data_IF_507547558557
#
_entry.id   IF_507547558557
#
_cell.length_a   1.000
_cell.length_b   1.000
_cell.length_c   1.000
_cell.angle_alpha   90.00
_cell.angle_beta   90.00
_cell.angle_gamma   90.00
#
_symmetry.space_group_name_H-M   'P 1'
#
loop_
_entity.id
_entity.type
_entity.pdbx_description
1 polymer ?
#
# COMPACT_ATOMS: atom_id res chain seq x y z
N UNK A 1 -37.26 -11.92 -38.33
CA UNK A 1 -38.02 -11.34 -37.37
C UNK A 1 -37.21 -9.95 -37.41
N UNK A 2 -38.48 -9.11 -37.95
CA UNK A 2 -37.69 -7.62 -38.83
C UNK A 2 -38.19 -6.69 -37.39
N UNK A 3 -37.09 -5.94 -36.67
CA UNK A 3 -37.18 -4.99 -35.96
C UNK A 3 -37.22 -3.38 -36.52
N UNK A 4 -38.39 -2.28 -35.99
CA UNK A 4 -38.70 -1.46 -36.51
C UNK A 4 -37.82 -0.49 -35.76
N UNK A 5 -37.47 0.64 -36.46
CA UNK A 5 -36.56 1.80 -36.71
C UNK A 5 -37.93 2.76 -36.14
N UNK A 6 -38.37 3.53 -34.64
CA UNK A 6 -38.86 4.31 -34.27
C UNK A 6 -37.55 5.19 -33.34
N UNK A 7 -37.48 6.27 -33.36
CA UNK A 7 -37.80 7.93 -33.77
C UNK A 7 -37.62 9.24 -33.45
N UNK A 8 -36.83 9.58 -34.26
CA UNK A 8 -36.62 10.90 -33.59
C UNK A 8 -36.74 12.23 -33.02
N UNK A 9 -36.72 12.34 -31.21
CA UNK A 9 -37.06 13.81 -30.44
C UNK A 9 -35.99 14.63 -30.49
N UNK A 10 -36.34 15.71 -31.34
CA UNK A 10 -36.35 17.12 -31.32
C UNK A 10 -36.51 17.81 -30.29
N UNK A 11 -35.15 18.14 -29.53
CA UNK A 11 -35.34 18.98 -28.67
C UNK A 11 -35.06 20.06 -28.88
N UNK A 12 -36.29 21.14 -28.66
CA UNK A 12 -36.09 22.71 -29.22
C UNK A 12 -35.12 23.44 -27.85
N UNK A 13 -34.51 24.60 -28.60
CA UNK A 13 -33.71 25.42 -27.13
C UNK A 13 -34.69 26.65 -26.58
N UNK A 14 -34.73 26.47 -25.10
CA UNK A 14 -35.32 27.32 -24.27
C UNK A 14 -34.48 28.52 -24.28
N UNK A 15 -34.98 29.49 -24.63
CA UNK A 15 -34.65 30.88 -24.55
C UNK A 15 -34.69 31.45 -22.92
N UNK A 16 -33.71 32.29 -22.51
CA UNK A 16 -33.48 32.70 -21.15
C UNK A 16 -33.29 34.39 -21.33
N UNK A 17 -34.47 34.83 -20.25
CA UNK A 17 -34.42 36.12 -20.87
C UNK A 17 -33.54 37.13 -19.93
N UNK A 18 -32.51 37.99 -20.42
CA UNK A 18 -31.89 39.14 -19.89
C UNK A 18 -32.41 39.74 -18.82
N UNK A 19 -31.40 39.91 -17.82
CA UNK A 19 -32.10 41.08 -16.44
C UNK A 19 -30.64 42.58 -17.05
N UNK A 20 -31.46 43.50 -16.73
CA UNK A 20 -30.90 44.26 -16.78
C UNK A 20 -29.89 44.77 -15.76
N UNK A 21 -29.17 45.83 -15.98
CA UNK A 21 -27.45 45.74 -14.50
C UNK A 21 -28.83 47.19 -13.71
N UNK A 22 -28.11 47.33 -12.95
CA UNK A 22 -28.76 48.31 -11.89
C UNK A 22 -27.37 49.52 -12.08
N UNK A 23 -27.43 50.58 -12.42
CA UNK A 23 -27.01 51.98 -12.53
C UNK A 23 -25.62 52.04 -10.99
N UNK A 24 -24.55 52.66 -11.41
CA UNK A 24 -23.26 52.75 -10.35
C UNK A 24 -24.18 54.35 -9.34
N UNK A 25 -24.39 54.74 -8.17
CA UNK A 25 -23.83 56.10 -7.70
C UNK A 25 -22.36 55.78 -7.02
N UNK A 26 -21.74 57.15 -7.66
CA UNK A 26 -20.46 57.44 -7.08
C UNK A 26 -20.40 58.29 -5.55
N UNK A 27 -20.12 57.96 -4.68
CA UNK A 27 -19.63 58.61 -3.38
C UNK A 27 -18.51 58.59 -3.37
N UNK A 28 -18.00 59.82 -3.03
CA UNK A 28 -16.72 60.60 -3.43
C UNK A 28 -16.26 60.44 -1.33
N UNK A 29 -15.68 60.20 -0.97
CA UNK A 29 -14.76 60.77 0.32
C UNK A 29 -13.38 60.73 0.37
N UNK A 30 -13.07 61.27 1.06
CA UNK A 30 -11.85 62.12 1.49
C UNK A 30 -10.32 61.50 1.47
N UNK A 31 -9.11 61.76 0.94
CA UNK A 31 -7.80 61.21 1.40
C UNK A 31 -7.63 61.58 2.82
N UNK A 32 -7.26 60.80 3.71
CA UNK A 32 -6.14 61.45 4.90
C UNK A 32 -5.02 59.74 4.29
N UNK A 33 -3.93 60.97 4.50
CA UNK A 33 -2.52 59.93 4.01
C UNK A 33 -1.90 60.05 5.36
N UNK A 34 -1.75 59.07 5.95
CA UNK A 34 -1.35 58.37 7.29
C UNK A 34 0.28 57.57 6.17
N UNK A 35 1.11 58.56 6.53
CA UNK A 35 2.80 58.33 6.07
C UNK A 35 3.26 55.99 7.10
N UNK A 36 2.88 55.18 6.49
CA UNK A 36 3.50 54.36 7.12
C UNK A 36 4.64 53.95 6.13
N UNK A 37 6.18 53.95 7.62
CA UNK A 37 7.46 53.52 7.15
C UNK A 37 7.37 52.05 6.90
N UNK A 38 8.12 52.06 5.70
CA UNK A 38 8.36 50.78 5.15
C UNK A 38 8.71 50.19 5.71
N UNK A 39 8.86 48.82 6.02
CA UNK A 39 9.78 47.89 7.25
C UNK A 39 9.91 47.10 6.54
N UNK A 40 10.84 46.26 5.45
CA UNK A 40 11.11 45.33 4.63
C UNK A 40 10.82 44.22 6.08
N UNK A 41 10.05 44.02 6.45
CA UNK A 41 9.73 42.40 6.80
C UNK A 41 10.15 41.46 5.66
N UNK A 42 11.10 40.14 5.78
CA UNK A 42 11.69 39.85 5.12
C UNK A 42 10.20 38.18 5.70
N UNK A 43 9.66 38.07 4.74
CA UNK A 43 8.74 37.33 4.77
C UNK A 43 9.76 35.99 5.06
N UNK A 44 9.71 35.49 6.30
CA UNK A 44 10.13 34.41 6.17
C UNK A 44 8.56 33.14 5.97
N UNK A 45 9.33 32.75 4.79
CA UNK A 45 8.35 31.63 4.12
C UNK A 45 7.46 30.44 5.01
N UNK A 46 6.54 30.85 5.73
CA UNK A 46 5.62 30.05 6.56
C UNK A 46 6.02 28.69 6.16
N UNK A 47 6.60 28.21 6.56
CA UNK A 47 6.69 26.76 5.68
C UNK A 47 5.12 26.01 6.32
N UNK A 48 4.84 25.86 5.11
CA UNK A 48 3.20 25.18 4.36
C UNK A 48 3.57 23.69 4.91
N UNK A 49 2.81 23.24 6.11
CA UNK A 49 2.90 22.03 6.41
C UNK A 49 2.77 20.82 5.09
N UNK A 50 4.21 20.19 5.11
CA UNK A 50 4.34 19.40 3.76
C UNK A 50 3.06 18.33 4.17
N UNK A 51 2.18 17.76 2.99
CA UNK A 51 1.32 17.51 2.42
C UNK A 51 2.18 15.61 2.45
N UNK A 52 2.80 15.18 3.59
CA UNK A 52 3.70 14.07 3.54
C UNK A 52 2.56 13.06 3.78
N UNK A 53 2.90 11.46 3.02
CA UNK A 53 2.17 10.50 3.53
C UNK A 53 2.14 9.90 5.04
N UNK A 54 0.73 9.70 5.19
CA UNK A 54 0.39 10.00 6.74
C UNK A 54 1.30 8.88 7.80
N UNK A 55 1.96 9.35 8.55
CA UNK A 55 2.88 8.59 9.42
C UNK A 55 2.20 7.38 9.58
N UNK A 56 1.03 7.15 9.81
CA UNK A 56 0.35 6.09 10.23
C UNK A 56 0.14 5.01 9.35
N UNK A 57 -0.16 3.50 9.83
CA UNK A 57 -0.47 2.61 8.56
C UNK A 57 -1.51 3.10 7.08
N UNK A 58 -0.42 3.70 6.69
CA UNK A 58 -0.70 4.85 5.42
C UNK A 58 -1.00 4.33 3.73
N UNK A 59 -0.41 2.89 3.86
CA UNK A 59 0.26 1.92 2.94
C UNK A 59 0.01 0.76 3.21
N UNK A 60 0.36 -0.24 2.00
CA UNK A 60 0.20 -1.65 1.97
C UNK A 60 0.72 -2.39 3.10
N UNK A 61 2.14 -1.76 3.10
CA UNK A 61 3.26 -2.46 4.38
C UNK A 61 3.81 -1.05 5.39
N UNK A 62 2.17 -0.45 6.00
CA UNK A 62 2.63 0.60 6.74
C UNK A 62 3.05 2.04 5.93
N UNK A 63 4.18 2.29 5.45
CA UNK A 63 4.85 3.40 4.70
C UNK A 63 5.27 3.20 3.44
N UNK A 64 5.78 4.24 2.96
CA UNK A 64 6.70 3.93 1.45
C UNK A 64 7.55 3.46 1.80
N UNK A 65 8.87 3.08 2.41
CA UNK A 65 9.94 1.62 2.63
C UNK A 65 8.99 0.72 2.82
N UNK A 66 7.87 0.37 2.65
CA UNK A 66 6.85 -1.30 3.20
C UNK A 66 8.00 -1.73 4.48
N UNK A 67 8.00 -0.62 5.29
CA UNK A 67 8.77 -1.75 6.42
C UNK A 67 7.74 -2.51 7.29
N UNK A 68 6.97 -2.92 6.75
CA UNK A 68 5.83 -3.56 8.25
C UNK A 68 5.94 -2.94 9.40
N UNK A 69 6.28 -1.69 9.38
CA UNK A 69 6.41 -1.23 11.17
C UNK A 69 5.52 -0.16 10.96
N UNK A 70 4.82 0.01 12.33
CA UNK A 70 4.54 1.23 13.22
C UNK A 70 4.96 2.07 14.19
N UNK A 71 4.89 3.30 14.18
CA UNK A 71 5.65 4.47 14.53
C UNK A 71 5.21 4.34 15.83
N UNK A 72 4.35 3.56 16.51
CA UNK A 72 3.81 3.46 18.00
C UNK A 72 3.38 1.67 18.60
N UNK A 73 4.01 2.01 19.92
CA UNK A 73 3.94 0.62 20.29
C UNK A 73 2.43 0.58 20.43
N UNK A 74 2.12 -1.21 21.14
CA UNK A 74 0.90 -1.40 21.09
C UNK A 74 0.55 -1.66 22.96
N UNK A 75 -0.41 -1.97 23.47
CA UNK A 75 -0.71 -2.44 24.64
C UNK A 75 -0.08 -3.47 24.92
N UNK A 76 0.31 -4.00 26.40
CA UNK A 76 0.68 -5.38 26.38
C UNK A 76 -0.06 -6.53 26.40
N UNK A 77 -1.42 -5.70 26.75
CA UNK A 77 -3.31 -6.59 26.65
C UNK A 77 -3.91 -6.09 25.78
N UNK A 78 -3.82 -6.37 24.56
CA UNK A 78 -4.93 -5.48 23.78
C UNK A 78 -5.77 -6.20 23.38
N UNK A 79 -7.17 -5.42 23.61
CA UNK A 79 -8.29 -6.02 23.75
C UNK A 79 -9.49 -5.90 22.59
N UNK A 80 -10.26 -6.47 22.43
CA UNK A 80 -11.44 -6.04 21.34
C UNK A 80 -12.15 -5.04 21.62
N UNK A 81 -12.14 -3.82 21.03
CA UNK A 81 -12.77 -2.43 20.49
C UNK A 81 -14.00 -2.75 20.55
N UNK A 82 -14.10 -3.30 18.85
CA UNK A 82 -14.91 -3.07 18.18
C UNK A 82 -14.91 -4.25 16.82
N UNK A 83 -15.85 -4.80 16.21
CA UNK A 83 -15.32 -5.51 15.06
C UNK A 83 -16.85 -4.63 14.38
N UNK A 84 -16.35 -4.72 12.25
CA UNK A 84 -17.46 -4.55 12.09
C UNK A 84 -17.51 -4.96 10.51
N UNK A 85 -18.49 -5.78 10.03
CA UNK A 85 -19.21 -6.60 8.93
C UNK A 85 -19.12 -5.59 7.54
N UNK A 86 -18.41 -5.99 6.84
CA UNK A 86 -18.58 -4.91 5.00
C UNK A 86 -19.69 -5.72 4.64
N UNK A 87 -19.88 -6.49 4.22
CA UNK A 87 -20.69 -6.47 3.63
C UNK A 87 -20.34 -7.88 2.51
N UNK A 88 -18.93 -7.69 2.06
CA UNK A 88 -17.97 -8.15 0.74
C UNK A 88 -16.62 -8.20 1.52
N UNK A 89 -16.04 -9.50 0.67
CA UNK A 89 -14.35 -9.60 1.08
C UNK A 89 -13.91 -8.55 1.35
N UNK A 90 -13.12 -8.31 2.20
CA UNK A 90 -12.07 -7.13 2.65
C UNK A 90 -10.45 -7.63 1.71
N UNK A 91 -9.87 -6.60 1.32
CA UNK A 91 -8.88 -6.66 0.27
C UNK A 91 -7.94 -5.99 0.71
N UNK A 92 -6.72 -6.23 1.15
CA UNK A 92 -5.71 -5.58 1.77
C UNK A 92 -5.58 -5.61 2.96
N UNK A 93 -4.63 -4.75 3.80
CA UNK A 93 -5.12 -4.48 5.27
C UNK A 93 -5.54 -2.79 5.15
N UNK A 94 -6.42 -2.74 6.63
CA UNK A 94 -6.49 -1.37 6.87
C UNK A 94 -6.02 -0.33 6.89
N UNK A 95 -5.90 0.81 6.24
CA UNK A 95 -5.03 2.02 6.32
C UNK A 95 -5.95 2.99 7.12
N UNK A 96 -5.05 3.69 7.82
CA UNK A 96 -5.07 4.76 8.73
C UNK A 96 -4.48 5.79 8.34
N UNK A 97 -5.64 7.26 8.92
CA UNK A 97 -5.25 8.26 8.75
C UNK A 97 -4.03 9.08 10.23
N UNK A 98 -4.23 8.30 11.25
CA UNK A 98 -3.28 8.31 12.25
C UNK A 98 -4.31 9.98 13.24
N UNK A 99 -5.34 10.58 12.72
CA UNK A 99 -6.51 11.19 13.59
C UNK A 99 -7.19 10.43 13.43
N UNK A 100 -7.89 8.99 13.46
CA UNK A 100 -9.01 8.61 13.86
C UNK A 100 -9.61 8.40 12.69
N UNK A 101 -9.26 7.51 11.85
CA UNK A 101 -10.27 7.01 10.87
C UNK A 101 -9.11 5.88 10.02
N UNK A 102 -9.82 4.74 10.12
CA UNK A 102 -9.42 3.38 9.04
C UNK A 102 -10.60 3.54 8.02
N UNK A 103 -9.49 3.38 6.77
CA UNK A 103 -9.77 2.75 5.14
C UNK A 103 -9.84 1.87 5.16
N UNK A 104 -10.89 0.95 4.64
CA UNK A 104 -11.20 -0.74 4.29
C UNK A 104 -11.76 -0.71 2.73
N UNK A 105 -10.46 -0.95 1.71
CA UNK A 105 -11.47 -1.52 0.45
C UNK A 105 -12.41 -2.74 0.88
N UNK A 106 -13.00 -2.95 -0.33
CA UNK A 106 -14.00 -4.60 -0.51
C UNK A 106 -13.80 -5.03 -1.91
N UNK A 107 -14.20 -6.31 -2.14
CA UNK A 107 -14.54 -6.51 -3.61
C UNK A 107 -16.33 -6.70 -3.24
N UNK A 108 -16.66 -5.67 -3.64
CA UNK A 108 -18.52 -5.29 -4.11
C UNK A 108 -18.17 -5.15 -5.63
N UNK A 109 -19.25 -5.73 -5.96
CA UNK A 109 -19.64 -5.40 -7.38
C UNK A 109 -20.92 -4.31 -7.19
N UNK A 110 -21.54 -4.52 -5.95
CA UNK A 110 -22.90 -3.73 -5.88
C UNK A 110 -22.88 -3.33 -4.64
N UNK A 111 -22.94 -1.79 -4.41
CA UNK A 111 -22.96 -0.56 -3.10
C UNK A 111 -21.55 -0.39 -2.97
N UNK A 112 -21.47 -0.21 -2.00
CA UNK A 112 -19.71 0.90 -1.39
C UNK A 112 -18.79 -0.32 -1.78
N UNK A 113 -17.93 0.16 -2.25
CA UNK A 113 -16.51 -0.99 -1.63
C UNK A 113 -15.19 -0.22 -1.23
N UNK A 114 -14.99 1.08 -0.81
CA UNK A 114 -14.39 1.93 0.20
C UNK A 114 -14.94 2.40 1.37
N UNK A 115 -14.60 2.12 2.08
CA UNK A 115 -15.11 2.73 3.44
C UNK A 115 -14.44 3.22 4.74
N UNK A 116 -14.77 4.59 5.24
CA UNK A 116 -14.17 4.84 6.20
C UNK A 116 -15.00 4.73 7.47
N UNK A 117 -13.92 3.99 8.43
CA UNK A 117 -14.56 3.88 9.90
C UNK A 117 -13.76 4.95 10.95
N UNK A 118 -14.79 5.06 11.69
CA UNK A 118 -14.08 5.87 13.05
C UNK A 118 -13.24 4.61 13.74
N UNK A 119 -12.08 5.35 14.06
CA UNK A 119 -11.34 4.35 15.75
C UNK A 119 -12.08 4.43 16.23
N UNK A 120 -12.68 4.92 17.24
CA UNK A 120 -12.97 5.12 18.59
C UNK A 120 -14.63 4.10 18.66
N UNK A 121 -15.34 3.51 17.80
CA UNK A 121 -16.41 2.58 17.40
C UNK A 121 -16.82 2.07 16.25
N UNK A 122 -15.59 2.10 15.40
CA UNK A 122 -15.83 1.53 14.11
C UNK A 122 -17.24 2.14 12.96
N UNK A 123 -17.96 3.32 13.42
CA UNK A 123 -18.87 3.60 12.93
C UNK A 123 -18.27 3.72 11.44
N UNK A 124 -19.59 3.58 10.55
CA UNK A 124 -19.11 4.20 8.81
C UNK A 124 -18.89 5.69 8.93
N UNK A 125 -17.63 6.44 8.65
CA UNK A 125 -18.26 8.07 8.58
C UNK A 125 -19.20 8.10 6.96
N UNK A 126 -18.38 7.89 6.03
CA UNK A 126 -19.16 7.39 4.64
C UNK A 126 -18.46 5.98 4.08
N UNK A 127 -18.94 5.80 2.84
CA UNK A 127 -18.53 4.95 1.66
C UNK A 127 -18.76 5.22 0.50
N UNK A 128 -17.70 4.77 -0.46
CA UNK A 128 -17.94 5.10 -1.62
C UNK A 128 -17.95 3.75 -2.90
N UNK A 129 -18.38 4.09 -4.18
CA UNK A 129 -18.49 2.85 -5.07
C UNK A 129 -17.42 3.45 -5.79
N UNK A 130 -16.05 3.13 -5.86
CA UNK A 130 -15.44 3.29 -6.92
C UNK A 130 -15.70 2.49 -8.18
N UNK A 131 -15.02 3.12 -9.26
CA UNK A 131 -15.07 2.13 -10.80
C UNK A 131 -14.61 0.88 -10.37
N UNK A 132 -14.96 -0.22 -10.61
CA UNK A 132 -14.76 -1.81 -10.12
C UNK A 132 -13.71 -1.97 -10.33
N UNK A 133 -13.21 -3.26 -9.50
CA UNK A 133 -12.20 -4.21 -10.14
C UNK A 133 -10.61 -3.91 -9.14
N UNK A 134 -11.09 -2.92 -8.20
CA UNK A 134 -9.86 -2.74 -7.75
C UNK A 134 -8.94 -3.87 -7.24
N UNK A 135 -7.40 -4.09 -7.08
CA UNK A 135 -6.77 -4.71 -7.08
C UNK A 135 -6.63 -4.46 -5.34
N UNK A 136 -6.03 -5.57 -4.89
CA UNK A 136 -6.02 -5.72 -3.15
C UNK A 136 -4.71 -4.47 -2.76
N UNK A 137 -4.89 -3.37 -3.11
CA UNK A 137 -4.07 -2.70 -2.73
C UNK A 137 -4.60 -1.46 -1.76
N UNK A 138 -4.03 -1.41 -0.74
CA UNK A 138 -4.84 -0.59 0.57
C UNK A 138 -4.69 1.22 -0.18
N UNK A 139 -5.21 1.49 -0.07
CA UNK A 139 -5.16 3.09 -0.38
C UNK A 139 -4.34 4.23 0.54
N UNK A 140 -3.95 4.36 -0.12
CA UNK A 140 -2.51 5.79 -0.09
C UNK A 140 -2.88 6.79 0.47
N UNK A 141 -3.03 7.36 2.16
CA UNK A 141 -3.37 8.37 2.82
C UNK A 141 -2.40 9.23 3.04
N UNK A 142 -3.09 10.77 2.85
CA UNK A 142 -2.27 11.62 3.10
C UNK A 142 -2.18 11.98 4.77
N UNK A 143 -1.63 12.98 5.06
CA UNK A 143 -1.71 13.48 6.77
C UNK A 143 -2.65 14.04 7.17
N UNK A 144 -3.83 14.49 6.19
CA UNK A 144 -5.12 15.04 6.23
C UNK A 144 -6.22 14.00 6.15
N UNK A 145 -5.95 13.06 5.68
CA UNK A 145 -7.40 11.74 5.52
C UNK A 145 -7.33 11.52 4.43
N UNK A 146 -6.97 12.95 3.05
CA UNK A 146 -7.03 12.44 1.34
C UNK A 146 -6.61 11.01 1.37
N UNK A 147 -7.52 9.95 0.09
CA UNK A 147 -6.94 9.25 -0.46
C UNK A 147 -6.52 9.05 -1.56
N UNK A 148 -5.76 8.37 -2.17
CA UNK A 148 -5.41 7.73 -3.51
C UNK A 148 -5.84 6.81 -3.57
N UNK A 149 -6.65 6.03 -4.25
CA UNK A 149 -6.94 4.61 -4.37
C UNK A 149 -6.66 4.10 -5.40
N UNK A 150 -6.01 2.86 -6.09
CA UNK A 150 -6.09 2.31 -6.92
C UNK A 150 -7.34 1.85 -7.06
N UNK A 151 -7.38 1.31 -8.69
CA UNK A 151 -8.67 0.54 -8.73
C UNK A 151 -8.39 0.46 -10.80
N UNK A 152 -8.99 -0.62 -10.98
CA UNK A 152 -8.89 -0.97 -12.45
C UNK A 152 -8.32 0.17 -13.72
N UNK A 153 -7.26 0.23 -13.88
CA UNK A 153 -7.04 1.07 -15.53
C UNK A 153 -6.31 2.36 -14.47
N UNK A 154 -6.06 2.74 -13.19
CA UNK A 154 -5.83 4.17 -13.02
C UNK A 154 -5.54 4.07 -11.41
N UNK A 155 -6.16 5.10 -11.19
CA UNK A 155 -5.79 5.87 -9.43
C UNK A 155 -6.60 6.93 -9.14
N UNK A 156 -7.78 6.98 -8.61
CA UNK A 156 -8.56 7.72 -7.79
C UNK A 156 -8.00 8.68 -6.64
N UNK A 157 -8.24 10.14 -6.40
CA UNK A 157 -8.36 11.00 -5.26
C UNK A 157 -9.52 11.04 -4.81
N UNK A 158 -9.70 10.63 -3.57
CA UNK A 158 -10.40 11.20 -2.71
C UNK A 158 -10.72 12.04 -1.17
N UNK A 159 -11.21 12.73 -1.18
CA UNK A 159 -11.19 13.81 0.10
C UNK A 159 -11.55 13.17 1.52
N UNK A 160 -10.81 13.62 2.39
CA UNK A 160 -11.51 13.16 4.24
C UNK A 160 -12.90 12.65 4.79
N UNK A 161 -13.39 13.95 3.82
CA UNK A 161 -14.66 13.60 3.17
C UNK A 161 -15.75 12.46 2.53
N UNK A 162 -14.76 12.35 2.09
CA UNK A 162 -15.42 10.92 1.05
C UNK A 162 -15.93 11.46 -0.49
N UNK A 163 -15.25 12.48 -0.89
CA UNK A 163 -15.95 13.38 -2.05
C UNK A 163 -14.64 13.03 -3.35
N UNK A 164 -15.40 12.47 -4.59
CA UNK A 164 -14.17 11.99 -5.51
C UNK A 164 -14.01 13.85 -5.92
N UNK A 165 -12.15 13.83 -6.00
CA UNK A 165 -11.68 14.82 -6.37
C UNK A 165 -11.14 15.19 -7.70
N UNK A 166 -10.89 13.50 -8.58
CA UNK A 166 -10.26 13.54 -9.69
C UNK A 166 -9.32 12.00 -10.00
N UNK A 167 -9.26 11.54 -11.12
CA UNK A 167 -9.24 9.83 -11.63
C UNK A 167 -8.23 10.48 -12.99
N UNK A 168 -7.14 9.92 -12.54
CA UNK A 168 -5.80 9.73 -13.32
C UNK A 168 -6.00 8.23 -13.82
N UNK A 169 -6.57 8.05 -15.85
CA UNK A 169 -6.51 6.21 -16.34
C UNK A 169 -4.80 6.21 -16.15
N UNK A 170 -4.20 4.55 -15.64
CA UNK A 170 -2.77 4.26 -16.26
C UNK A 170 -3.12 3.20 -17.01
N UNK A 171 -2.08 2.74 -17.86
CA UNK A 171 -1.94 1.31 -18.46
C UNK A 171 -1.33 0.14 -17.21
N UNK A 172 -2.38 -0.44 -16.97
CA UNK A 172 -2.55 -2.11 -16.02
C UNK A 172 -2.91 -1.30 -14.61
N UNK A 173 -2.96 -1.87 -13.44
CA UNK A 173 -3.53 -1.71 -12.39
C UNK A 173 -2.05 -1.20 -11.25
N UNK A 174 -2.31 -0.43 -10.79
CA UNK A 174 -1.49 0.46 -9.83
C UNK A 174 -1.20 -0.71 -8.57
N UNK A 175 -0.10 -1.01 -8.63
CA UNK A 175 0.67 -1.81 -7.54
C UNK A 175 1.46 -1.26 -6.77
N UNK A 176 1.65 0.38 -6.42
CA UNK A 176 2.68 1.51 -5.91
C UNK A 176 1.37 2.48 -6.21
N UNK A 177 1.51 3.15 -4.85
CA UNK A 177 0.70 4.21 -5.01
C UNK A 177 1.55 4.89 -3.66
N UNK A 178 2.05 6.16 -3.86
CA UNK A 178 3.39 6.59 -3.02
C UNK A 178 2.81 8.08 -3.01
N UNK A 179 3.01 8.61 -1.91
CA UNK A 179 3.76 10.48 -2.06
C UNK A 179 4.78 10.66 -1.80
N UNK A 180 5.35 11.32 -2.73
CA UNK A 180 6.82 11.83 -2.86
C UNK A 180 7.09 12.85 -2.24
N UNK A 181 5.52 13.87 -2.34
CA UNK A 181 5.94 14.73 -1.66
C UNK A 181 4.32 15.24 -1.47
N UNK A 182 3.84 16.56 -1.56
CA UNK A 182 2.59 17.54 -1.46
C UNK A 182 1.86 17.70 -2.64
N UNK A 183 3.00 17.26 -4.01
CA UNK A 183 2.57 17.53 -5.21
C UNK A 183 2.44 16.11 -5.53
N UNK A 184 3.13 15.55 -5.42
CA UNK A 184 3.47 14.30 -6.55
C UNK A 184 3.06 12.84 -5.77
N UNK A 185 2.59 12.36 -6.47
CA UNK A 185 2.33 10.95 -6.32
C UNK A 185 2.87 9.86 -7.19
N UNK A 186 3.87 9.11 -6.65
CA UNK A 186 3.90 8.26 -7.60
C UNK A 186 3.04 6.71 -8.04
N UNK A 187 3.04 6.30 -9.01
CA UNK A 187 2.72 5.49 -9.20
C UNK A 187 2.94 4.26 -10.29
N UNK A 188 3.00 3.04 -9.65
CA UNK A 188 3.75 1.86 -9.87
C UNK A 188 2.57 0.66 -10.72
N UNK A 189 2.48 0.41 -12.02
CA UNK A 189 1.13 -0.40 -12.50
C UNK A 189 1.86 -1.78 -12.64
N UNK A 190 1.84 -3.27 -12.67
CA UNK A 190 1.47 -4.22 -12.57
C UNK A 190 1.97 -4.88 -13.92
N UNK A 191 1.73 -3.67 -15.05
CA UNK A 191 2.66 -3.73 -16.63
C UNK A 191 4.16 -3.14 -16.18
N UNK A 192 4.67 -2.19 -14.96
CA UNK A 192 5.45 -1.45 -15.40
C UNK A 192 5.44 -0.50 -15.38
N UNK A 193 4.61 -0.01 -15.79
CA UNK A 193 4.49 1.68 -16.11
C UNK A 193 4.53 2.05 -14.70
N UNK A 194 6.06 3.13 -14.51
CA UNK A 194 6.06 4.11 -13.68
C UNK A 194 5.59 5.60 -14.43
N UNK A 195 4.44 6.39 -13.13
CA UNK A 195 3.87 6.99 -13.62
C UNK A 195 4.57 8.76 -12.43
N UNK A 196 4.46 9.54 -12.66
CA UNK A 196 4.12 10.87 -11.33
C UNK A 196 3.02 11.56 -11.38
N UNK A 197 2.23 11.56 -10.87
CA UNK A 197 0.84 12.60 -11.29
C UNK A 197 0.87 13.55 -10.57
N UNK A 198 0.66 14.65 -10.42
CA UNK A 198 -0.17 15.91 -9.35
C UNK A 198 -1.08 15.56 -8.71
N UNK A 199 -0.76 15.99 -7.31
CA UNK A 199 -1.81 15.49 -6.54
C UNK A 199 -3.10 15.65 -6.07
N UNK A 200 -3.08 17.06 -6.74
CA UNK A 200 -4.53 18.42 -6.85
C UNK A 200 -5.30 17.80 -8.01
N UNK A 201 -4.42 17.42 -8.73
CA UNK A 201 -5.24 17.55 -10.51
C UNK A 201 -5.20 16.06 -10.74
N UNK A 202 -4.34 15.50 -11.00
CA UNK A 202 -4.29 13.85 -11.42
C UNK A 202 -4.03 14.40 -12.62
N UNK A 203 -3.01 15.44 -13.33
CA UNK A 203 -2.31 15.11 -14.22
C UNK A 203 -1.12 15.06 -13.87
N UNK A 204 -0.43 14.31 -15.45
CA UNK A 204 1.12 14.10 -15.27
C UNK A 204 2.20 15.05 -14.66
N UNK A 205 3.09 14.94 -13.70
CA UNK A 205 4.31 15.27 -13.24
C UNK A 205 5.47 15.17 -13.80
N UNK A 206 5.58 14.00 -15.04
CA UNK A 206 6.30 13.30 -16.17
C UNK A 206 5.76 12.61 -17.10
N UNK A 207 6.37 12.54 -18.27
CA UNK A 207 6.24 11.36 -19.28
C UNK A 207 6.53 9.97 -18.32
N UNK A 208 5.77 9.40 -18.57
CA UNK A 208 5.49 7.93 -18.33
C UNK A 208 6.58 7.16 -18.50
N UNK A 209 7.42 6.37 -17.75
CA UNK A 209 8.46 5.66 -18.07
C UNK A 209 8.14 3.95 -17.97
N UNK A 210 8.06 2.84 -18.68
CA UNK A 210 8.00 1.60 -19.08
C UNK A 210 9.32 1.26 -18.51
N UNK A 211 9.34 0.13 -17.28
CA UNK A 211 10.51 -0.52 -17.09
C UNK A 211 10.38 -2.00 -17.43
N UNK A 212 9.16 -2.20 -17.76
CA UNK A 212 9.14 -3.77 -17.80
C UNK A 212 8.91 -3.91 -19.51
N UNK A 213 9.03 -2.91 -20.32
CA UNK A 213 9.79 -2.89 -22.16
C UNK A 213 7.88 -2.48 -22.18
N UNK A 214 7.75 -1.99 -23.61
CA UNK A 214 6.59 -1.56 -23.98
C UNK A 214 5.70 -2.65 -24.00
N UNK A 215 4.54 -2.75 -23.36
CA UNK A 215 3.04 -3.88 -22.91
C UNK A 215 1.91 -2.37 -23.10
N UNK A 216 1.29 -2.58 -24.52
CA UNK A 216 0.07 -2.11 -24.36
C UNK A 216 -1.21 -3.07 -24.69
N UNK A 217 -1.53 -3.53 -23.75
CA UNK A 217 -2.82 -4.66 -23.68
C UNK A 217 -4.04 -3.63 -23.72
N UNK A 218 -5.16 -3.92 -25.05
CA UNK A 218 -6.42 -3.12 -24.96
C UNK A 218 -7.03 -3.42 -23.52
N UNK A 219 -6.56 -4.76 -22.61
CA UNK A 219 -7.51 -4.98 -21.02
C UNK A 219 -6.48 -4.24 -19.87
N UNK A 220 -6.69 -3.41 -19.16
CA UNK A 220 -6.11 -3.06 -18.15
C UNK A 220 -5.54 -4.04 -17.14
N UNK A 221 -6.23 -5.08 -16.96
CA UNK A 221 -6.13 -6.69 -16.00
C UNK A 221 -5.32 -7.52 -16.80
N UNK A 222 -4.67 -7.27 -18.02
CA UNK A 222 -3.82 -7.97 -18.94
C UNK A 222 -2.49 -8.60 -17.84
N UNK A 223 -2.70 -9.86 -17.39
CA UNK A 223 -1.66 -10.09 -16.61
C UNK A 223 -1.92 -10.49 -15.30
N UNK A 224 -2.94 -9.74 -14.68
CA UNK A 224 -3.11 -9.37 -13.16
C UNK A 224 -3.20 -10.76 -12.12
N UNK A 225 -4.22 -11.69 -12.83
CA UNK A 225 -4.09 -13.22 -12.63
C UNK A 225 -2.72 -13.84 -11.95
N UNK A 226 -1.62 -13.67 -12.61
CA UNK A 226 -0.16 -14.27 -12.30
C UNK A 226 0.52 -13.17 -11.31
N UNK A 227 -0.01 -11.70 -11.17
CA UNK A 227 0.22 -10.92 -9.81
C UNK A 227 0.53 -11.67 -8.65
N UNK A 228 -0.57 -12.01 -7.98
CA UNK A 228 -1.09 -12.83 -6.74
C UNK A 228 0.59 -14.07 -6.70
N UNK A 229 0.73 -14.80 -7.92
CA UNK A 229 1.52 -15.54 -7.67
C UNK A 229 3.29 -15.14 -8.17
N UNK A 230 3.59 -14.35 -8.71
CA UNK A 230 4.59 -13.32 -8.91
C UNK A 230 5.32 -14.12 -9.90
N UNK A 231 4.37 -14.67 -11.12
CA UNK A 231 4.88 -15.47 -12.30
C UNK A 231 4.83 -14.36 -13.59
N UNK A 232 5.87 -14.78 -14.61
CA UNK A 232 6.16 -14.11 -15.96
C UNK A 232 5.09 -13.15 -16.55
N UNK A 233 3.89 -13.54 -16.40
CA UNK A 233 2.09 -13.23 -17.02
C UNK A 233 2.25 -11.80 -16.37
N UNK A 234 3.01 -11.22 -15.16
CA UNK A 234 2.75 -10.24 -14.19
C UNK A 234 3.86 -9.12 -14.48
N UNK A 235 4.78 -8.38 -15.30
CA UNK A 235 5.34 -7.95 -15.41
C UNK A 235 5.73 -7.10 -13.60
N UNK A 236 5.20 -6.78 -12.87
CA UNK A 236 5.82 -5.80 -11.57
C UNK A 236 4.58 -6.43 -10.44
N UNK A 237 5.12 -7.53 -10.19
CA UNK A 237 4.15 -7.97 -9.44
C UNK A 237 3.55 -7.44 -7.88
N UNK A 238 4.44 -6.84 -7.28
CA UNK A 238 4.68 -6.09 -6.20
C UNK A 238 4.90 -4.63 -5.82
N UNK A 239 4.24 -4.14 -4.61
CA UNK A 239 4.76 -2.69 -4.48
C UNK A 239 6.39 -2.24 -4.28
N UNK A 240 6.30 -1.33 -4.55
CA UNK A 240 7.91 -1.09 -4.50
C UNK A 240 8.15 -0.38 -2.89
N UNK A 241 9.08 -0.60 -3.02
CA UNK A 241 9.40 0.64 -1.76
C UNK A 241 10.09 1.80 -1.88
N UNK A 242 9.88 2.79 -1.56
CA UNK A 242 10.25 4.38 -1.90
C UNK A 242 10.43 4.77 -1.27
N UNK A 243 12.26 5.73 -1.05
CA UNK A 243 12.72 6.71 -0.71
C UNK A 243 12.14 7.72 -1.02
N UNK A 244 11.23 8.35 -0.31
CA UNK A 244 10.53 9.93 -0.72
C UNK A 244 11.74 10.91 -0.56
N UNK A 245 12.76 11.20 0.29
CA UNK A 245 13.88 11.83 0.30
C UNK A 245 14.56 12.24 -0.56
N UNK A 246 15.05 11.34 -1.35
CA UNK A 246 15.54 11.08 -3.12
C UNK A 246 14.65 11.42 -4.65
N UNK A 247 13.27 10.85 -3.66
CA UNK A 247 12.52 10.09 -4.67
C UNK A 247 12.88 8.89 -5.43
N UNK A 248 13.27 7.91 -4.79
CA UNK A 248 13.71 6.98 -5.52
C UNK A 248 13.08 5.77 -5.40
N UNK A 249 12.22 4.60 -6.13
CA UNK A 249 11.43 3.44 -6.09
C UNK A 249 12.82 2.46 -6.58
N UNK A 250 12.09 1.49 -5.99
CA UNK A 250 13.08 0.08 -5.61
C UNK A 250 11.67 -1.05 -6.33
N UNK A 251 11.62 -1.58 -6.85
CA UNK A 251 10.80 -2.47 -7.56
C UNK A 251 11.50 -3.62 -8.15
N UNK A 252 10.61 -4.88 -8.42
CA UNK A 252 11.21 -5.41 -8.77
C UNK A 252 10.03 -5.78 -9.85
N UNK A 253 11.43 -6.67 -11.20
CA UNK A 253 10.32 -6.43 -12.72
C UNK A 253 10.62 -7.61 -13.35
N UNK A 254 9.60 -7.77 -14.67
CA UNK A 254 10.15 -9.37 -14.94
C UNK A 254 9.64 -8.84 -16.77
N UNK A 255 10.86 -8.37 -17.51
CA UNK A 255 10.40 -7.86 -18.90
C UNK A 255 10.17 -9.41 -19.78
N UNK A 256 9.01 -9.04 -20.02
CA UNK A 256 8.36 -10.15 -20.92
C UNK A 256 9.59 -10.94 -22.36
N UNK A 257 9.76 -12.29 -22.11
CA UNK A 257 10.70 -12.80 -22.98
C UNK A 257 12.20 -12.56 -22.41
N UNK A 258 11.96 -12.08 -21.39
CA UNK A 258 13.39 -11.90 -21.01
C UNK A 258 14.00 -13.10 -19.58
N UNK A 259 15.07 -13.47 -19.61
CA UNK A 259 15.54 -14.62 -19.18
C UNK A 259 15.23 -14.47 -17.74
N UNK A 260 15.62 -13.69 -17.06
CA UNK A 260 15.03 -13.91 -15.24
C UNK A 260 14.43 -12.44 -14.79
N UNK A 261 14.00 -12.30 -13.73
CA UNK A 261 13.73 -11.03 -13.50
C UNK A 261 14.25 -9.75 -12.73
N UNK A 262 14.39 -8.68 -12.66
CA UNK A 262 15.43 -7.77 -12.30
C UNK A 262 15.24 -7.14 -11.07
N UNK A 263 15.90 -6.29 -10.24
CA UNK A 263 15.65 -5.46 -8.93
C UNK A 263 16.05 -4.60 -10.02
N UNK A 264 14.89 -3.20 -9.88
CA UNK A 264 15.18 -2.06 -10.87
C UNK A 264 14.88 -0.63 -10.04
N UNK A 265 16.02 0.24 -9.83
CA UNK A 265 15.66 1.27 -9.56
C UNK A 265 14.85 2.57 -10.28
N UNK A 266 14.34 3.58 -9.72
CA UNK A 266 13.94 4.57 -10.55
C UNK A 266 13.73 5.71 -10.15
N UNK A 267 14.32 7.06 -10.10
CA UNK A 267 14.05 7.95 -9.59
C UNK A 267 13.13 9.19 -10.67
N UNK A 268 12.45 9.60 -9.55
CA UNK A 268 11.96 11.43 -10.11
C UNK A 268 12.55 12.16 -9.93
N UNK A 269 12.47 13.12 -10.70
CA UNK A 269 13.35 14.12 -10.13
C UNK A 269 12.19 15.58 -10.54
N UNK A 270 11.93 16.48 -9.59
CA UNK A 270 11.14 17.30 -9.69
C UNK A 270 11.77 18.56 -10.76
N UNK A 271 10.56 19.12 -11.58
CA UNK A 271 11.01 20.21 -12.13
C UNK A 271 9.49 20.74 -13.24
N UNK A 272 10.19 22.11 -13.76
CA UNK A 272 9.14 22.25 -14.84
C UNK A 272 8.38 21.53 -15.95
N UNK A 273 9.12 20.23 -16.04
CA UNK A 273 8.93 19.42 -16.93
C UNK A 273 9.00 17.53 -15.93
N UNK A 274 9.38 17.39 -14.82
CA UNK A 274 9.63 16.52 -14.07
C UNK A 274 10.36 15.05 -15.03
N UNK A 275 11.10 14.70 -14.73
CA UNK A 275 11.64 13.33 -14.98
C UNK A 275 11.77 11.97 -14.39
N UNK A 276 11.33 10.87 -14.94
CA UNK A 276 11.55 9.82 -14.65
C UNK A 276 12.77 9.51 -15.00
N UNK A 277 13.88 8.17 -14.67
CA UNK A 277 14.85 7.49 -15.21
C UNK A 277 15.05 6.01 -14.25
N UNK A 278 15.84 5.43 -14.81
CA UNK A 278 16.25 4.02 -14.79
C UNK A 278 17.75 4.45 -13.95
N UNK A 279 17.71 4.78 -12.90
CA UNK A 279 19.48 4.71 -12.15
C UNK A 279 20.20 3.50 -12.50
N UNK A 280 19.65 2.06 -12.42
CA UNK A 280 20.62 0.84 -12.38
C UNK A 280 19.29 -0.56 -12.43
N UNK A 281 19.33 -1.26 -13.12
CA UNK A 281 19.05 -2.70 -13.16
C UNK A 281 20.05 -3.33 -12.49
N UNK A 282 19.54 -4.53 -11.83
CA UNK A 282 20.16 -5.82 -11.23
C UNK A 282 19.90 -7.04 -11.65
N UNK A 283 20.16 -8.28 -12.34
CA UNK A 283 19.39 -9.46 -12.38
C UNK A 283 19.55 -10.10 -10.90
N UNK A 284 18.18 -10.47 -10.94
CA UNK A 284 17.88 -11.51 -9.79
C UNK A 284 17.84 -13.01 -10.29
N UNK A 285 18.02 -13.90 -8.96
CA UNK A 285 18.29 -15.56 -9.42
C UNK A 285 16.78 -15.88 -10.62
N UNK A 286 16.63 -16.52 -11.03
CA UNK A 286 15.48 -17.51 -11.81
C UNK A 286 14.46 -17.79 -10.71
N UNK A 287 13.62 -17.27 -10.77
CA UNK A 287 12.43 -17.68 -9.83
C UNK A 287 10.90 -16.85 -10.16
N UNK A 288 10.14 -16.77 -9.22
CA UNK A 288 8.99 -16.36 -8.74
C UNK A 288 9.16 -15.15 -7.63
N UNK A 289 8.47 -13.74 -8.73
CA UNK A 289 8.26 -12.67 -7.52
C UNK A 289 6.85 -12.13 -6.90
N UNK A 290 7.32 -12.00 -5.96
CA UNK A 290 5.33 -12.26 -5.30
C UNK A 290 5.53 -11.32 -4.21
N UNK A 291 6.34 -10.58 -3.80
CA UNK A 291 6.79 -9.83 -2.31
C UNK A 291 7.09 -8.31 -2.61
N UNK A 292 6.57 -7.51 -1.64
CA UNK A 292 6.84 -6.30 -1.75
C UNK A 292 8.56 -6.29 -1.44
N UNK A 293 9.02 -5.18 -1.96
CA UNK A 293 10.32 -5.07 -1.85
C UNK A 293 10.39 -3.84 -0.72
N UNK A 294 11.14 -3.94 0.38
CA UNK A 294 11.52 -3.73 1.75
C UNK A 294 12.61 -2.66 1.55
N UNK A 295 12.80 -1.35 1.67
CA UNK A 295 13.81 -0.48 2.16
C UNK A 295 14.07 -0.37 3.51
N UNK A 296 15.81 -1.16 3.71
CA UNK A 296 15.95 -0.68 5.13
C UNK A 296 16.17 0.82 5.78
N UNK A 297 16.21 1.16 7.17
CA UNK A 297 16.29 2.60 8.15
C UNK A 297 17.20 3.50 6.96
N UNK A 298 18.19 2.99 7.15
CA UNK A 298 19.48 3.80 6.79
C UNK A 298 19.50 4.00 5.37
N UNK A 299 18.36 3.43 4.39
CA UNK A 299 18.34 3.70 2.95
C UNK A 299 19.58 2.77 1.97
N UNK A 300 20.39 1.93 2.69
CA UNK A 300 21.36 1.39 2.07
C UNK A 300 21.43 -0.11 0.97
N UNK A 301 20.51 -0.61 1.52
CA UNK A 301 19.81 -1.82 1.52
C UNK A 301 18.49 -1.94 1.24
N UNK A 302 18.14 -3.08 0.37
CA UNK A 302 16.57 -3.07 0.11
C UNK A 302 16.73 -5.09 0.33
N UNK A 303 15.26 -5.28 0.75
CA UNK A 303 15.26 -6.43 0.79
C UNK A 303 14.13 -7.44 0.40
N UNK A 304 14.59 -8.53 -0.02
CA UNK A 304 13.41 -9.23 -0.73
C UNK A 304 13.27 -10.80 -0.41
N UNK A 305 12.17 -11.21 -0.74
CA UNK A 305 12.43 -13.10 -0.25
C UNK A 305 11.98 -13.23 -1.86
N UNK A 306 12.86 -14.33 -1.90
CA UNK A 306 12.91 -15.41 -3.13
C UNK A 306 12.29 -16.47 -3.74
N UNK A 307 11.98 -17.13 -4.56
CA UNK A 307 11.04 -18.28 -4.90
C UNK A 307 11.97 -19.63 -3.65
N UNK A 308 12.75 -19.89 -4.17
CA UNK A 308 13.90 -20.65 -3.22
C UNK A 308 13.82 -20.68 -1.72
N UNK A 309 12.97 -19.78 -0.94
CA UNK A 309 12.81 -19.48 0.60
C UNK A 309 14.14 -18.95 0.92
N UNK A 310 14.37 -17.68 0.46
CA UNK A 310 15.41 -16.72 1.00
C UNK A 310 15.18 -15.88 1.23
N UNK A 311 15.69 -14.98 2.40
CA UNK A 311 15.43 -13.56 2.28
C UNK A 311 16.75 -12.72 1.93
N UNK A 312 16.55 -11.60 1.21
CA UNK A 312 17.83 -11.69 -0.16
C UNK A 312 17.91 -10.31 0.72
N UNK A 313 19.38 -9.34 0.75
CA UNK A 313 19.38 -7.87 0.82
C UNK A 313 20.21 -7.86 -0.57
N UNK A 314 19.91 -6.38 -1.00
CA UNK A 314 20.52 -5.84 -2.28
C UNK A 314 20.69 -4.39 -1.78
N UNK A 315 22.03 -3.25 -2.56
CA UNK A 315 22.20 -2.57 -2.31
C UNK A 315 21.72 -1.26 -3.32
N UNK A 316 21.58 -0.67 -2.16
CA UNK A 316 20.61 0.83 -3.06
C UNK A 316 21.24 1.38 -3.86
N UNK A 317 22.41 1.31 -3.75
CA UNK A 317 23.66 2.04 -4.73
C UNK A 317 23.85 1.57 -6.36
N UNK A 318 23.45 0.39 -6.38
CA UNK A 318 23.91 -0.39 -7.70
C UNK A 318 23.11 -2.07 -7.95
N UNK A 319 22.33 -2.17 -6.80
CA UNK A 319 21.85 -3.56 -7.02
C UNK A 319 22.88 -4.60 -6.38
N UNK A 320 23.42 -4.05 -6.28
CA UNK A 320 24.63 -5.77 -6.17
C UNK A 320 24.07 -6.40 -4.68
N UNK A 321 23.90 -8.15 -4.54
CA UNK A 321 23.93 -8.44 -3.69
C UNK A 321 24.90 -7.88 -2.41
N UNK A 322 24.22 -8.32 -1.23
CA UNK A 322 25.14 -8.23 0.06
C UNK A 322 24.96 -9.16 0.63
N UNK A 323 23.74 -9.64 1.19
CA UNK A 323 23.26 -11.13 2.03
C UNK A 323 22.50 -11.80 1.61
N UNK A 324 22.54 -13.30 2.07
CA UNK A 324 20.84 -14.00 1.88
C UNK A 324 21.07 -14.88 2.81
N UNK A 325 19.72 -14.86 3.46
CA UNK A 325 19.44 -16.63 4.42
C UNK A 325 18.44 -17.04 4.41
N UNK A 326 18.73 -18.51 3.94
CA UNK A 326 17.56 -19.00 3.94
C UNK A 326 16.91 -19.92 5.00
N UNK A 327 15.30 -19.17 4.71
CA UNK A 327 14.35 -18.80 5.39
C UNK A 327 13.25 -20.83 5.39
N UNK A 328 13.69 -21.01 4.67
CA UNK A 328 12.87 -22.44 3.99
C UNK A 328 11.68 -22.69 3.90
N UNK A 329 10.98 -21.87 3.73
CA UNK A 329 9.38 -21.57 2.93
C UNK A 329 9.26 -19.93 1.76
N UNK A 330 8.53 -19.98 0.91
CA UNK A 330 8.28 -18.62 0.48
C UNK A 330 6.90 -18.05 0.99
N UNK A 331 7.41 -16.83 1.52
CA UNK A 331 6.72 -16.03 2.03
C UNK A 331 5.39 -15.48 0.65
N UNK A 332 3.99 -14.83 0.75
CA UNK A 332 3.59 -14.25 0.03
C UNK A 332 2.96 -13.32 0.90
N UNK A 333 3.60 -12.75 2.02
CA UNK A 333 3.37 -11.11 2.32
C UNK A 333 4.71 -10.27 2.72
N UNK A 334 4.80 -9.30 2.74
CA UNK A 334 6.13 -8.96 2.98
C UNK A 334 6.87 -9.02 4.50
N UNK A 335 7.89 -8.85 4.92
CA UNK A 335 8.35 -8.88 6.08
C UNK A 335 8.00 -7.81 6.92
N UNK A 336 8.02 -7.84 7.94
CA UNK A 336 8.06 -6.37 9.06
C UNK A 336 9.96 -6.30 9.55
N UNK A 337 10.13 -4.80 9.21
CA UNK A 337 11.40 -4.45 9.69
C UNK A 337 11.32 -4.12 11.58
N UNK A 338 11.96 -4.31 12.04
CA UNK A 338 12.19 -4.00 13.41
C UNK A 338 13.42 -2.48 13.59
N UNK A 339 13.36 -2.00 14.67
CA UNK A 339 14.13 -1.16 15.00
C UNK A 339 15.45 -0.93 15.36
N UNK A 340 15.71 -2.60 15.46
CA UNK A 340 17.45 -2.97 15.75
C UNK A 340 17.53 -3.31 14.15
N UNK A 341 17.01 -3.10 12.73
CA UNK A 341 17.28 -4.34 11.78
C UNK A 341 16.67 -5.05 11.53
N UNK A 342 16.45 -5.91 12.34
CA UNK A 342 15.85 -7.64 12.30
C UNK A 342 14.25 -7.35 11.71
N UNK A 343 14.63 -8.53 10.26
CA UNK A 343 13.37 -8.98 9.46
C UNK A 343 12.58 -10.05 9.96
N UNK A 344 11.38 -9.46 10.19
CA UNK A 344 10.75 -10.45 10.27
C UNK A 344 9.61 -11.24 9.24
N UNK A 345 9.73 -12.25 8.88
CA UNK A 345 9.76 -12.93 7.86
C UNK A 345 7.94 -12.93 7.75
N UNK A 346 7.28 -12.82 6.20
CA UNK A 346 6.01 -12.71 6.03
C UNK A 346 5.37 -13.79 6.03
N UNK A 347 3.72 -14.12 6.25
CA UNK A 347 3.33 -15.44 6.23
C UNK A 347 2.66 -15.60 4.92
N UNK A 348 1.92 -16.47 4.69
CA UNK A 348 0.50 -17.01 3.40
C UNK A 348 -0.39 -16.57 3.44
N UNK A 349 -0.48 -15.96 2.86
CA UNK A 349 -2.15 -15.09 2.80
C UNK A 349 -2.72 -16.72 2.55
N UNK A 350 -3.83 -16.99 2.93
CA UNK A 350 -4.89 -18.48 2.53
C UNK A 350 -5.39 -17.51 1.30
N UNK A 351 -5.46 -18.23 0.14
CA UNK A 351 -6.74 -18.26 -1.11
C UNK A 351 -7.50 -17.40 -1.29
N UNK A 352 -7.61 -15.88 -0.99
CA UNK A 352 -8.81 -14.68 -1.35
C UNK A 352 -8.02 -14.69 -3.09
N UNK A 353 -6.93 -14.89 -3.59
CA UNK A 353 -6.00 -14.44 -4.50
C UNK A 353 -6.55 -15.29 -5.73
N UNK A 354 -6.56 -17.11 -5.41
CA UNK A 354 -6.67 -17.76 -6.28
C UNK A 354 -8.10 -17.63 -6.46
N UNK A 355 -8.08 -17.75 -8.09
CA UNK A 355 -9.30 -18.08 -8.63
C UNK A 355 -10.06 -19.22 -8.28
N UNK A 356 -11.00 -19.27 -7.92
CA UNK A 356 -11.92 -20.90 -8.53
C UNK A 356 -11.52 -21.88 -8.58
N UNK A 357 -10.80 -22.30 -9.53
CA UNK A 357 -9.75 -22.84 -10.22
C UNK A 357 -8.39 -23.30 -9.88
N UNK A 358 -7.73 -22.69 -8.87
CA UNK A 358 -6.20 -22.99 -8.06
C UNK A 358 -6.37 -24.15 -7.63
N UNK A 359 -6.19 -25.16 -7.77
CA UNK A 359 -5.66 -26.54 -7.02
C UNK A 359 -4.29 -26.15 -6.21
N UNK A 360 -3.85 -25.79 -6.19
CA UNK A 360 -2.44 -25.24 -5.79
C UNK A 360 -2.56 -24.69 -4.53
N UNK A 361 -4.17 -24.03 -3.98
CA UNK A 361 -4.25 -24.32 -2.32
C UNK A 361 -3.79 -24.88 -1.48
N UNK A 362 -4.30 -26.07 -1.62
CA UNK A 362 -3.69 -27.62 -1.01
C UNK A 362 -2.24 -28.00 -0.55
N UNK A 363 -1.41 -27.36 -1.23
CA UNK A 363 0.34 -26.98 -1.28
C UNK A 363 0.77 -25.89 -0.36
N UNK A 364 -0.32 -25.13 0.46
CA UNK A 364 0.36 -24.13 1.26
C UNK A 364 1.16 -24.59 2.36
N UNK A 365 2.16 -25.31 2.51
CA UNK A 365 3.14 -26.27 3.43
C UNK A 365 2.97 -24.60 4.79
N UNK A 366 3.26 -25.54 6.06
CA UNK A 366 3.75 -24.50 7.37
C UNK A 366 4.55 -23.04 6.98
N UNK A 367 3.59 -21.72 7.13
CA UNK A 367 4.55 -20.60 7.10
C UNK A 367 5.37 -20.12 8.76
N UNK A 368 6.08 -20.59 8.97
CA UNK A 368 6.57 -20.43 10.35
C UNK A 368 7.19 -18.79 10.57
N UNK A 369 7.05 -18.43 11.64
CA UNK A 369 7.52 -17.13 11.89
C UNK A 369 9.45 -17.20 12.00
N UNK A 370 10.17 -16.48 11.49
CA UNK A 370 11.66 -16.46 11.38
C UNK A 370 12.02 -15.07 11.14
N UNK A 371 12.85 -14.50 12.56
CA UNK A 371 13.48 -13.78 12.32
C UNK A 371 14.89 -14.04 11.60
N UNK A 372 15.51 -12.75 11.03
CA UNK A 372 16.79 -12.79 10.35
C UNK A 372 17.21 -11.07 10.56
N UNK A 373 18.33 -10.95 11.07
CA UNK A 373 19.27 -9.77 11.02
C UNK A 373 19.93 -9.74 9.56
N UNK A 374 20.13 -9.00 8.74
CA UNK A 374 21.22 -8.41 8.36
C UNK A 374 22.59 -8.05 8.82
N UNK A 375 23.58 -6.61 8.01
CA UNK A 375 24.47 -6.23 7.64
C UNK A 375 25.63 -6.40 9.05
N UNK A 376 24.66 -6.09 10.56
CA UNK A 376 25.36 -6.01 11.89
C UNK A 376 25.97 -7.40 12.39
N UNK A 377 25.47 -8.49 11.79
CA UNK A 377 25.64 -9.62 12.29
C UNK A 377 25.88 -10.98 10.97
N UNK A 378 26.95 -9.97 10.44
CA UNK A 378 27.38 -10.33 9.39
C UNK A 378 28.39 -11.72 9.54
N UNK A 379 28.24 -12.90 9.31
CA UNK A 379 28.84 -14.37 9.92
C UNK A 379 30.29 -14.02 8.11
N UNK A 380 31.12 -14.92 8.64
CA UNK A 380 32.27 -14.40 7.84
C UNK A 380 32.40 -14.50 6.70
N UNK A 381 30.92 -15.16 6.06
CA UNK A 381 30.77 -15.18 4.74
C UNK A 381 29.84 -14.26 4.09
N UNK A 382 29.26 -13.50 4.41
CA UNK A 382 28.36 -12.47 3.67
C UNK A 382 26.63 -12.91 3.81
N UNK A 383 26.73 -14.35 5.12
CA UNK A 383 25.38 -15.19 4.93
C UNK A 383 24.65 -13.22 6.38
N UNK A 384 23.26 -13.29 6.17
CA UNK A 384 22.50 -13.33 6.96
C UNK A 384 22.50 -14.44 8.05
N UNK A 385 22.04 -13.53 9.32
CA UNK A 385 21.79 -14.75 10.22
C UNK A 385 20.39 -14.83 10.50
N UNK A 386 19.80 -16.50 10.65
CA UNK A 386 18.56 -16.44 11.32
C UNK A 386 18.96 -15.83 13.37
N UNK A 387 17.71 -15.14 14.09
CA UNK A 387 18.25 -14.81 14.88
C UNK A 387 17.30 -15.55 16.22
N UNK A 388 16.16 -15.78 15.22
CA UNK A 388 15.01 -17.17 16.41
C UNK A 388 13.85 -17.53 15.26
N UNK A 389 13.25 -18.56 15.46
CA UNK A 389 12.55 -19.43 14.67
C UNK A 389 11.30 -20.17 15.43
N UNK A 390 10.13 -19.75 15.01
CA UNK A 390 9.13 -20.08 15.48
C UNK A 390 8.55 -21.11 14.22
N UNK A 391 8.69 -22.83 14.43
CA UNK A 391 7.96 -23.22 13.73
C UNK A 391 7.00 -24.34 14.25
N UNK A 392 6.50 -23.61 15.31
CA UNK A 392 5.22 -24.09 16.06
C UNK A 392 4.27 -23.40 15.48
N UNK A 393 4.42 -21.67 14.91
CA UNK A 393 3.35 -21.11 14.61
C UNK A 393 3.00 -21.47 12.80
N UNK A 394 1.96 -20.75 12.69
CA UNK A 394 1.98 -21.31 11.27
C UNK A 394 1.01 -19.49 10.73
N UNK A 395 1.71 -18.46 10.39
CA UNK A 395 1.40 -17.14 10.22
C UNK A 395 0.40 -16.64 8.57
N UNK A 396 -0.79 -16.44 8.79
CA UNK A 396 -1.40 -15.85 8.29
C UNK A 396 -1.35 -15.13 7.01
N UNK A 397 -0.63 -13.87 7.61
CA UNK A 397 -0.60 -12.38 6.81
C UNK A 397 0.69 -12.33 7.05
N UNK A 398 0.75 -10.63 6.72
CA UNK A 398 1.85 -9.93 6.95
C UNK A 398 2.34 -9.80 8.50
N UNK A 399 3.54 -9.87 8.94
CA UNK A 399 3.51 -8.92 10.49
C UNK A 399 3.48 -8.18 10.32
N UNK A 400 3.44 -7.31 11.74
CA UNK A 400 3.43 -5.75 12.02
C UNK A 400 4.59 -5.79 13.33
N UNK A 401 5.83 -5.09 12.74
CA UNK A 401 6.39 -4.42 13.57
C UNK A 401 5.74 -3.58 14.76
N UNK A 402 6.80 -3.05 16.17
CA UNK A 402 5.46 -1.63 16.69
C UNK A 402 6.92 -1.26 16.74
N UNK A 403 6.76 -0.42 17.53
CA UNK A 403 8.08 0.90 18.07
C UNK A 403 9.13 0.46 18.82
N UNK A 404 8.65 0.04 19.87
CA UNK A 404 9.32 -0.31 20.65
C UNK A 404 10.12 -2.19 20.21
N UNK A 405 10.05 -2.76 19.42
CA UNK A 405 10.95 -3.99 18.97
C UNK A 405 9.92 -5.07 19.00
N UNK A 406 8.78 -5.13 19.29
CA UNK A 406 7.91 -6.35 19.82
C UNK A 406 7.32 -6.03 17.72
N UNK A 407 6.54 -7.89 17.59
CA UNK A 407 6.29 -8.18 16.41
C UNK A 407 4.79 -8.87 16.81
N UNK A 408 3.28 -8.22 16.01
CA UNK A 408 2.50 -8.83 15.54
C UNK A 408 2.26 -9.68 14.67
N UNK A 409 1.58 -10.72 15.15
CA UNK A 409 1.38 -11.83 14.02
C UNK A 409 -0.24 -12.54 14.07
N UNK A 410 -0.68 -12.29 12.96
CA UNK A 410 -1.83 -13.43 12.99
C UNK A 410 -1.54 -15.04 13.07
N UNK A 411 -1.91 -15.78 13.65
CA UNK A 411 -1.69 -17.07 13.26
C UNK A 411 -2.59 -18.36 13.59
N UNK A 412 -2.59 -19.47 12.99
CA UNK A 412 -3.82 -20.65 12.98
C UNK A 412 -3.51 -20.85 14.27
N UNK A 413 -4.95 -20.56 14.91
CA UNK A 413 -5.21 -21.50 16.29
C UNK A 413 -6.09 -22.24 16.12
N UNK A 414 -6.12 -23.48 16.58
CA UNK A 414 -7.28 -24.63 16.82
C UNK A 414 -8.15 -25.02 15.86
N UNK A 415 -9.32 -25.32 15.77
CA UNK A 415 -10.22 -25.46 15.19
C UNK A 415 -10.23 -26.68 14.03
N UNK A 416 -11.00 -27.12 13.20
CA UNK A 416 -11.13 -27.64 11.67
C UNK A 416 -10.48 -26.99 10.72
N UNK A 417 -9.62 -27.69 9.72
CA UNK A 417 -9.53 -27.48 8.38
C UNK A 417 -10.42 -26.50 7.65
N UNK A 418 -11.40 -26.76 7.49
CA UNK A 418 -12.64 -25.76 7.11
C UNK A 418 -12.58 -24.64 7.69
N UNK A 419 -12.53 -24.79 9.13
CA UNK A 419 -12.84 -23.32 9.98
C UNK A 419 -11.75 -22.91 10.68
N UNK A 420 -10.61 -22.74 10.42
CA UNK A 420 -9.59 -22.62 11.37
C UNK A 420 -9.76 -21.54 12.29
N UNK A 421 -9.28 -21.59 13.45
CA UNK A 421 -9.37 -20.77 14.55
C UNK A 421 -8.32 -19.47 14.27
N UNK A 422 -7.87 -18.31 14.57
CA UNK A 422 -7.12 -17.66 14.56
C UNK A 422 -7.00 -16.25 15.47
N UNK A 423 -5.15 -17.03 15.99
CA UNK A 423 -4.98 -16.20 17.44
C UNK A 423 -4.39 -14.56 16.98
N UNK A 424 -4.48 -13.37 17.22
CA UNK A 424 -3.04 -12.78 16.78
C UNK A 424 -2.44 -12.43 18.12
N UNK A 425 -1.05 -12.73 17.92
CA UNK A 425 0.21 -13.03 18.38
C UNK A 425 0.76 -11.82 18.74
N UNK A 426 1.26 -11.27 20.31
CA UNK A 426 2.51 -10.32 20.22
C UNK A 426 3.30 -10.92 20.73
N UNK A 427 4.14 -11.11 20.07
CA UNK A 427 6.12 -11.75 20.26
C UNK A 427 7.06 -10.27 20.95
N UNK A 428 7.97 -11.04 21.35
CA UNK A 428 9.28 -10.13 21.80
C UNK A 428 9.97 -10.72 20.59
N UNK A 429 10.55 -9.15 19.83
CA UNK A 429 11.49 -9.43 18.85
C UNK A 429 12.69 -9.64 18.87
N UNK A 430 13.02 -9.48 19.85
CA UNK A 430 14.61 -10.81 20.35
C UNK A 430 14.67 -11.68 20.25
N UNK A 431 13.74 -12.87 20.77
CA UNK A 431 14.07 -13.76 20.93
C UNK A 431 12.35 -14.29 20.41
N UNK A 432 11.14 -13.91 20.21
CA UNK A 432 10.11 -14.54 19.48
C UNK A 432 8.98 -15.07 20.12
N UNK A 433 9.61 -14.65 21.78
CA UNK A 433 8.68 -15.49 22.68
C UNK A 433 7.50 -14.84 22.81
N UNK A 434 6.29 -15.51 23.07
CA UNK A 434 4.74 -15.44 22.89
C UNK A 434 4.46 -14.36 24.30
N UNK A 435 4.42 -13.00 24.61
CA UNK A 435 4.05 -11.83 25.51
C UNK A 435 3.06 -11.87 25.45
N UNK A 436 1.94 -12.33 24.83
CA UNK A 436 0.58 -11.90 24.77
C UNK A 436 -0.66 -12.51 23.18
N UNK A 437 -1.26 -13.15 24.01
CA UNK A 437 -2.28 -14.15 22.94
C UNK A 437 -3.75 -13.58 23.12
N UNK A 438 -4.15 -12.81 21.77
CA UNK A 438 -5.75 -12.43 21.70
C UNK A 438 -6.12 -13.53 20.89
N UNK A 439 -7.31 -14.36 21.00
CA UNK A 439 -7.87 -14.68 20.25
C UNK A 439 -9.45 -13.54 20.00
N UNK A 440 -8.89 -14.29 18.54
CA UNK A 440 -10.03 -13.41 17.24
C UNK A 440 -11.41 -14.24 17.33
N UNK A 441 -12.45 -13.63 17.60
CA UNK A 441 -13.86 -13.86 17.62
C UNK A 441 -13.67 -15.21 16.02
N UNK A 442 -14.71 -16.00 16.38
CA UNK A 442 -15.33 -17.09 15.70
C UNK A 442 -15.60 -16.80 14.44
N UNK A 443 -15.57 -17.18 13.32
CA UNK A 443 -16.53 -16.72 12.26
C UNK A 443 -15.24 -15.58 11.42
N UNK A 444 -14.55 -15.53 12.25
CA UNK A 444 -13.56 -14.26 11.41
C UNK A 444 -13.02 -14.35 10.21
N UNK A 445 -12.75 -15.89 9.79
CA UNK A 445 -12.25 -15.99 8.17
C UNK A 445 -11.21 -16.09 8.28
N UNK A 446 -10.28 -16.10 6.92
CA UNK A 446 -8.87 -15.81 6.21
C UNK A 446 -8.74 -14.65 6.85
N UNK A 447 -7.14 -14.48 7.23
CA UNK A 447 -6.97 -12.78 6.96
C UNK A 447 -6.62 -12.59 6.21
N UNK A 448 -7.07 -11.01 5.93
CA UNK A 448 -6.41 -10.41 4.51
C UNK A 448 -5.41 -9.39 4.96
N UNK A 449 -5.33 -8.78 6.08
CA UNK A 449 -4.18 -7.71 6.49
C UNK A 449 -4.35 -7.23 8.18
N UNK A 450 -2.89 -7.12 8.37
CA UNK A 450 -2.86 -6.59 9.63
C UNK A 450 -2.10 -5.39 9.40
N UNK A 451 -2.87 -4.71 10.39
CA UNK A 451 -2.11 -2.65 10.31
C UNK A 451 -2.05 -2.77 12.02
N UNK A 452 -1.39 -1.68 12.06
CA UNK A 452 -1.61 -0.65 13.83
C UNK A 452 -1.00 1.22 13.40
N UNK A 453 -2.21 1.54 13.80
CA UNK A 453 -2.36 3.21 13.67
C UNK A 453 -0.89 3.53 14.69
N UNK A 454 -1.29 4.91 14.51
CA UNK A 454 -0.21 5.92 15.58
C UNK A 454 -0.33 5.82 16.70
N UNK A 455 -1.86 5.32 17.28
CA UNK A 455 -1.96 5.25 19.04
C UNK A 455 -1.91 3.81 19.35
N UNK A 456 -1.76 2.96 18.57
CA UNK A 456 -0.99 1.52 18.92
C UNK A 456 -2.20 0.71 18.66
N UNK A 457 -3.51 1.67 18.03
CA UNK A 457 -4.74 0.11 17.95
C UNK A 457 -4.17 -0.64 16.37
N UNK A 458 -4.75 -1.83 16.49
CA UNK A 458 -4.51 -3.13 15.72
C UNK A 458 -5.72 -3.18 14.95
N UNK A 459 -5.59 -3.15 13.35
CA UNK A 459 -6.46 -3.73 12.97
C UNK A 459 -6.44 -4.73 12.30
N UNK A 460 -7.00 -5.57 12.36
CA UNK A 460 -7.11 -7.34 11.94
C UNK A 460 -8.21 -7.36 10.48
N UNK A 461 -8.22 -7.39 9.44
CA UNK A 461 -8.96 -7.64 8.00
C UNK A 461 -9.13 -9.18 8.11
N UNK A 462 -10.30 -9.77 7.52
CA UNK A 462 -10.35 -10.97 7.45
C UNK A 462 -10.91 -10.82 5.42
N UNK A 463 -10.65 -12.03 4.83
CA UNK A 463 -11.38 -11.79 3.37
C UNK A 463 -13.14 -11.77 3.71
N UNK A 464 -13.63 -12.76 4.59
CA UNK A 464 -14.95 -12.67 4.93
C UNK A 464 -15.35 -11.40 4.81
N UNK A 465 -15.06 -10.09 4.97
CA UNK A 465 -15.13 -8.71 5.07
C UNK A 465 -15.53 -8.08 6.01
N UNK A 466 -14.62 -8.74 7.10
CA UNK A 466 -14.94 -8.01 8.57
C UNK A 466 -13.59 -7.51 9.02
N UNK A 467 -13.82 -6.19 9.69
CA UNK A 467 -12.78 -5.49 10.71
C UNK A 467 -12.86 -5.59 12.11
N UNK A 468 -11.60 -5.80 12.66
CA UNK A 468 -11.64 -6.12 14.23
C UNK A 468 -10.77 -4.74 14.42
N UNK A 469 -10.94 -4.41 15.59
CA UNK A 469 -10.16 -3.10 15.94
C UNK A 469 -9.78 -3.53 17.43
N UNK A 470 -8.52 -3.60 17.96
CA UNK A 470 -8.21 -3.97 19.40
C UNK A 470 -7.10 -2.44 19.99
N UNK A 471 -7.48 -2.84 21.22
CA UNK A 471 -6.32 -1.34 21.66
C UNK A 471 -5.69 -1.96 23.47
#
# INVERSE_FOLDING_TARGET
VTIRREGDLQVAPASIPRRAAPTARALAVGAVAVGLAAGCASHTESGGARLEQAESWSSVAGGPPNSGRAHASVSDSPALVWSRPLGAPATGVAGSDGIGSFFQATVSEQGCNLFALTADDGRKRWCLRLPTHGPRITATVDGRGSLFVPFYGGVGAVSAEGENRWFARTRGIPTTITLLDNRHLLTVSHLGIVRVVNTQTGLDASPELPVAGEIAPSDPGFGSPWCGIGERGCPVPGPAAVDTETGTAYLTAWTPGGPAPELVAVRFTAGDAGRLEVLWRAGLPEGRLGVPVVLSDDRDEVYLHSEDGALSAYSTADGSPVWSSPIGYRPDTPPALLPDGTLVTGGRTSTVWRGQDDDHAADAGPAPVVAVRGAGGRGEDGQGGEVWRRDDLRQLTNPAATADGRVLVAVRSGGTDDEPGIALLLLDGDDGSTLHEIEVPAAAGPVSGLSVDDDGRIALTTAVGAVYLYE
#
